data_IF_171740304349
#
_entry.id   IF_171740304349
#
_cell.length_a   1.000
_cell.length_b   1.000
_cell.length_c   1.000
_cell.angle_alpha   90.00
_cell.angle_beta   90.00
_cell.angle_gamma   90.00
#
_symmetry.space_group_name_H-M   'P 1'
#
loop_
_entity.id
_entity.type
_entity.pdbx_description
1 polymer ?
#
# COMPACT_ATOMS: atom_id res chain seq x y z
N UNK A 1 59.67 -14.58 -51.07
CA UNK A 1 59.20 -13.63 -50.00
C UNK A 1 58.67 -14.47 -49.00
N UNK A 2 59.30 -15.26 -48.51
CA UNK A 2 60.20 -15.01 -47.69
C UNK A 2 60.28 -15.24 -46.10
N UNK A 3 59.95 -15.88 -45.19
CA UNK A 3 61.09 -16.13 -44.23
C UNK A 3 61.65 -15.26 -43.39
N UNK A 4 61.44 -15.14 -42.21
CA UNK A 4 61.85 -16.43 -41.22
C UNK A 4 61.11 -15.91 -39.87
N UNK A 5 61.12 -16.55 -38.39
CA UNK A 5 62.06 -18.19 -38.28
C UNK A 5 61.25 -18.60 -36.99
N UNK A 6 61.56 -19.25 -36.30
CA UNK A 6 60.99 -19.86 -34.63
C UNK A 6 62.76 -20.38 -34.02
N UNK A 7 62.58 -20.70 -33.11
CA UNK A 7 62.38 -21.51 -31.86
C UNK A 7 62.01 -21.58 -30.76
N UNK A 8 61.79 -22.17 -30.12
CA UNK A 8 61.61 -23.53 -29.23
C UNK A 8 62.06 -22.99 -28.05
N UNK A 9 61.62 -23.91 -26.64
CA UNK A 9 62.33 -23.57 -25.78
C UNK A 9 61.43 -23.53 -24.12
N UNK A 10 61.20 -25.12 -23.83
CA UNK A 10 60.37 -25.40 -23.11
C UNK A 10 61.73 -25.87 -22.14
N UNK A 11 61.93 -25.45 -20.98
CA UNK A 11 61.74 -26.88 -19.54
C UNK A 11 61.14 -26.35 -18.64
N UNK A 12 60.11 -27.65 -18.23
CA UNK A 12 59.93 -28.01 -16.52
C UNK A 12 60.94 -27.35 -15.47
N UNK A 13 59.88 -26.90 -14.31
CA UNK A 13 59.90 -26.32 -13.18
C UNK A 13 59.18 -26.47 -12.33
N UNK A 14 58.95 -27.34 -11.73
CA UNK A 14 58.00 -27.68 -10.59
C UNK A 14 58.19 -27.18 -9.35
N UNK A 15 57.73 -25.96 -8.80
CA UNK A 15 58.09 -24.91 -7.62
C UNK A 15 56.49 -25.16 -6.84
N UNK A 16 56.83 -25.55 -5.67
CA UNK A 16 55.59 -26.10 -4.34
C UNK A 16 55.30 -24.70 -3.89
N UNK A 17 55.03 -23.57 -4.52
CA UNK A 17 54.08 -22.52 -3.97
C UNK A 17 53.69 -22.76 -2.29
N UNK A 18 54.24 -23.08 -1.33
CA UNK A 18 53.72 -23.45 0.18
C UNK A 18 52.77 -21.63 0.45
N UNK A 19 51.09 -22.59 0.58
CA UNK A 19 50.63 -21.04 1.13
C UNK A 19 50.96 -20.78 2.42
N UNK A 20 51.38 -19.57 2.59
CA UNK A 20 51.93 -18.68 4.08
C UNK A 20 50.57 -18.32 4.23
N UNK A 21 49.81 -18.77 4.96
CA UNK A 21 48.28 -18.24 5.97
C UNK A 21 49.51 -17.13 6.97
N UNK A 22 48.78 -16.31 6.58
CA UNK A 22 49.09 -14.66 7.55
C UNK A 22 48.72 -14.78 8.64
N UNK A 23 49.38 -14.35 10.10
CA UNK A 23 48.58 -14.26 11.42
C UNK A 23 47.17 -12.94 11.05
N UNK A 24 46.42 -13.74 11.57
CA UNK A 24 45.57 -12.14 11.60
C UNK A 24 45.81 -11.45 13.43
N UNK A 25 46.15 -10.22 13.17
CA UNK A 25 46.53 -9.93 14.59
C UNK A 25 45.48 -9.23 14.57
N UNK A 26 44.73 -8.81 15.92
CA UNK A 26 43.73 -7.80 16.33
C UNK A 26 43.63 -6.81 16.26
N UNK A 27 42.60 -6.35 15.73
CA UNK A 27 42.97 -4.93 15.70
C UNK A 27 43.19 -3.61 16.67
N UNK A 28 44.28 -2.96 16.64
CA UNK A 28 45.24 -2.67 17.32
C UNK A 28 44.37 -1.18 18.31
N UNK A 29 43.61 -0.83 19.07
CA UNK A 29 42.89 0.32 19.78
C UNK A 29 43.78 1.63 19.39
N UNK A 30 43.73 2.60 18.52
CA UNK A 30 44.21 3.93 17.92
C UNK A 30 43.91 4.95 19.27
N UNK A 31 45.09 5.56 19.21
CA UNK A 31 45.13 6.20 20.80
C UNK A 31 44.27 7.55 20.45
N UNK A 32 43.76 8.45 21.19
CA UNK A 32 43.15 9.61 21.40
C UNK A 32 44.26 10.51 21.75
N UNK A 33 44.27 11.50 21.28
CA UNK A 33 44.98 12.35 22.51
C UNK A 33 44.44 13.06 23.03
N UNK A 34 45.33 12.85 24.52
CA UNK A 34 44.79 13.62 25.93
C UNK A 34 44.09 12.13 26.42
N UNK A 35 44.33 11.15 26.42
CA UNK A 35 43.85 10.27 27.60
C UNK A 35 44.40 10.10 28.84
N UNK A 36 44.48 10.93 30.10
CA UNK A 36 44.96 10.80 31.30
C UNK A 36 44.46 9.70 31.72
N UNK A 37 45.35 9.32 32.58
CA UNK A 37 44.69 7.80 33.59
C UNK A 37 43.71 8.13 34.51
N UNK A 38 42.35 8.09 33.96
CA UNK A 38 41.32 8.06 34.84
C UNK A 38 40.20 6.98 34.46
N UNK A 39 40.10 5.62 35.03
CA UNK A 39 39.24 4.94 34.65
C UNK A 39 37.94 4.76 35.13
N UNK A 40 37.08 5.96 34.95
CA UNK A 40 35.95 6.44 35.02
C UNK A 40 35.22 6.79 34.03
N UNK A 41 34.28 6.05 33.77
CA UNK A 41 33.31 6.32 32.86
C UNK A 41 32.26 7.81 33.70
N UNK A 42 31.67 9.11 33.12
CA UNK A 42 30.87 10.01 34.02
C UNK A 42 29.78 9.20 34.57
N UNK A 43 29.16 9.68 35.77
CA UNK A 43 28.28 9.07 36.15
C UNK A 43 26.50 8.95 35.86
N UNK A 44 26.42 9.68 34.79
CA UNK A 44 25.47 9.45 33.37
C UNK A 44 25.65 7.82 32.60
N UNK A 45 26.75 7.79 32.57
CA UNK A 45 27.24 6.89 31.42
C UNK A 45 26.90 4.75 32.48
N UNK A 46 26.61 5.82 33.38
CA UNK A 46 25.82 3.99 34.38
C UNK A 46 24.53 4.15 34.61
N UNK A 47 23.94 3.84 32.99
CA UNK A 47 22.97 4.32 32.84
C UNK A 47 22.10 2.64 33.12
N UNK A 48 21.34 2.49 34.72
CA UNK A 48 20.79 1.25 35.00
C UNK A 48 20.04 0.04 34.25
N UNK A 49 19.47 0.44 33.39
CA UNK A 49 18.85 -0.27 32.55
C UNK A 49 20.07 -1.39 31.99
N UNK A 50 19.38 -2.99 31.98
CA UNK A 50 20.08 -4.30 31.57
C UNK A 50 19.94 -4.32 29.89
N UNK A 51 21.00 -4.97 30.01
CA UNK A 51 21.36 -4.70 28.41
C UNK A 51 20.22 -5.85 27.58
N UNK A 52 19.30 -5.18 27.22
CA UNK A 52 18.38 -5.78 26.50
C UNK A 52 18.76 -6.47 25.39
N UNK A 53 18.75 -7.54 24.95
CA UNK A 53 19.52 -7.81 23.74
C UNK A 53 18.26 -7.95 22.09
N UNK A 54 18.11 -6.83 21.99
CA UNK A 54 17.22 -6.84 21.00
C UNK A 54 17.71 -7.98 19.86
N UNK A 55 16.30 -8.68 19.32
CA UNK A 55 16.45 -9.96 18.24
C UNK A 55 15.72 -9.26 16.82
N UNK A 56 16.64 -9.90 15.78
CA UNK A 56 16.65 -9.74 14.61
C UNK A 56 14.99 -9.24 14.51
N UNK A 57 13.97 -9.83 14.74
CA UNK A 57 12.80 -10.18 14.57
C UNK A 57 11.91 -8.54 15.21
N UNK A 58 12.40 -8.21 16.66
CA UNK A 58 12.07 -6.75 17.08
C UNK A 58 13.19 -5.77 16.58
N UNK A 59 14.09 -6.02 15.83
CA UNK A 59 14.45 -5.00 15.00
C UNK A 59 14.03 -4.68 14.09
N UNK A 60 13.68 -5.41 12.70
CA UNK A 60 12.71 -5.10 11.96
C UNK A 60 11.32 -5.21 11.98
N UNK A 61 10.87 -4.98 13.38
CA UNK A 61 9.23 -4.40 14.10
C UNK A 61 9.70 -2.88 13.80
N UNK A 62 10.65 -2.40 14.33
CA UNK A 62 11.15 -1.39 14.71
C UNK A 62 11.14 -0.42 13.95
N UNK A 63 12.02 -0.91 12.92
CA UNK A 63 12.57 -0.02 11.56
C UNK A 63 11.24 -0.19 10.92
N UNK A 64 9.52 -1.10 11.05
CA UNK A 64 8.78 -0.85 10.34
C UNK A 64 8.17 0.73 10.97
N UNK A 65 7.93 -0.07 12.42
CA UNK A 65 7.25 1.36 13.26
C UNK A 65 8.06 2.59 13.16
N UNK A 66 9.15 2.89 12.96
CA UNK A 66 10.01 4.37 12.38
C UNK A 66 9.61 4.73 10.98
N UNK A 67 9.28 3.75 10.16
CA UNK A 67 9.06 4.36 8.58
C UNK A 67 7.39 4.39 9.32
N UNK A 68 6.54 3.85 10.12
CA UNK A 68 5.06 4.24 9.92
C UNK A 68 5.26 5.88 10.26
N UNK A 69 5.66 5.63 11.39
CA UNK A 69 5.69 7.20 12.09
C UNK A 69 6.79 8.14 11.36
N UNK A 70 7.35 8.38 10.48
CA UNK A 70 8.02 9.05 9.82
C UNK A 70 6.93 9.20 8.60
N UNK A 71 6.38 8.24 8.04
CA UNK A 71 5.22 8.63 6.61
C UNK A 71 3.48 9.37 8.04
N UNK A 72 3.33 9.34 8.96
CA UNK A 72 2.45 9.70 9.57
C UNK A 72 3.08 11.05 10.20
N UNK A 73 4.33 11.67 10.51
CA UNK A 73 4.35 12.57 9.74
C UNK A 73 4.79 13.55 8.79
N UNK A 74 4.80 12.99 7.94
CA UNK A 74 4.58 13.37 6.52
C UNK A 74 3.21 13.75 6.30
N UNK A 75 2.20 12.95 6.22
CA UNK A 75 0.98 12.97 6.05
C UNK A 75 -0.06 13.89 7.31
N UNK A 76 1.03 14.04 8.59
CA UNK A 76 -0.16 15.51 9.42
C UNK A 76 0.85 17.21 9.08
N UNK A 77 1.70 16.75 8.43
CA UNK A 77 3.04 18.38 7.62
C UNK A 77 2.20 18.40 6.39
N UNK A 78 2.32 17.65 5.79
CA UNK A 78 2.50 18.46 3.98
C UNK A 78 0.74 18.11 3.82
N UNK A 79 -0.05 18.96 3.88
CA UNK A 79 -1.64 18.97 3.40
C UNK A 79 -2.12 18.51 2.09
N UNK A 80 -1.02 18.49 0.91
CA UNK A 80 -1.17 18.03 -0.22
C UNK A 80 -0.74 16.61 -0.01
N UNK A 81 0.03 16.22 1.04
CA UNK A 81 0.50 14.44 0.89
C UNK A 81 -0.73 13.38 -0.24
N UNK A 82 -0.16 12.67 -0.94
CA UNK A 82 -0.57 12.34 -2.20
C UNK A 82 -0.16 10.57 -2.27
N UNK A 83 -0.82 9.90 -1.89
CA UNK A 83 -0.24 8.85 -2.43
C UNK A 83 -0.48 8.07 -4.22
N UNK A 84 0.67 7.92 -4.87
CA UNK A 84 0.45 7.98 -6.20
C UNK A 84 -0.75 6.69 -6.99
N UNK A 85 -1.53 7.09 -7.29
CA UNK A 85 -2.84 5.86 -7.64
C UNK A 85 -2.20 5.16 -8.76
N UNK A 86 -1.25 5.43 -9.37
CA UNK A 86 -0.62 4.98 -10.43
C UNK A 86 1.02 4.20 -10.25
N UNK A 87 0.99 2.87 -9.90
CA UNK A 87 1.77 2.24 -9.71
C UNK A 87 2.88 2.50 -10.16
N UNK A 88 4.57 2.34 -9.62
CA UNK A 88 5.68 3.07 -10.95
C UNK A 88 6.02 1.66 -11.79
N UNK A 89 5.44 0.36 -11.00
CA UNK A 89 6.74 -0.47 -11.99
C UNK A 89 5.08 -0.79 -13.11
N UNK A 90 6.05 -1.01 -14.59
CA UNK A 90 5.11 -1.10 -15.44
C UNK A 90 4.29 -2.19 -15.68
N UNK A 91 5.44 -3.31 -15.16
CA UNK A 91 4.27 -4.86 -15.20
C UNK A 91 3.05 -4.61 -14.47
N UNK A 92 2.86 -4.12 -13.36
CA UNK A 92 1.88 -3.99 -12.51
C UNK A 92 0.93 -3.06 -12.59
N UNK A 93 1.31 -1.99 -13.21
CA UNK A 93 0.48 -0.92 -14.01
C UNK A 93 -0.47 -1.46 -14.95
N UNK A 94 0.78 -2.37 -15.85
CA UNK A 94 -0.24 -3.24 -16.63
C UNK A 94 -0.93 -4.52 -16.56
N UNK A 95 -0.71 -4.70 -15.44
CA UNK A 95 -2.02 -6.40 -14.71
C UNK A 95 -2.80 -4.99 -14.12
N UNK A 96 -3.09 -4.50 -13.55
CA UNK A 96 -3.96 -3.47 -12.51
C UNK A 96 -4.82 -3.27 -14.30
N UNK A 97 -4.36 -2.44 -15.14
CA UNK A 97 -5.42 -1.81 -16.45
C UNK A 97 -6.23 -2.98 -16.88
N UNK A 98 -5.05 -4.09 -17.19
CA UNK A 98 -5.80 -5.46 -17.78
C UNK A 98 -6.89 -5.89 -17.17
N UNK A 99 -6.76 -5.98 -15.37
CA UNK A 99 -7.48 -6.67 -14.52
C UNK A 99 -9.11 -5.92 -14.92
N UNK A 100 -8.38 -4.24 -14.46
CA UNK A 100 -9.74 -3.42 -14.53
C UNK A 100 -10.47 -3.29 -15.47
N UNK A 101 -9.72 -3.36 -16.92
CA UNK A 101 -10.65 -3.24 -18.00
C UNK A 101 -11.47 -4.76 -17.93
N UNK A 102 -10.54 -5.87 -17.53
CA UNK A 102 -11.69 -7.23 -18.13
C UNK A 102 -12.96 -7.21 -16.85
N UNK A 103 -12.73 -6.58 -15.70
CA UNK A 103 -13.98 -6.34 -14.68
C UNK A 103 -15.19 -5.62 -15.02
N UNK A 104 -14.38 -4.52 -15.74
CA UNK A 104 -15.69 -3.33 -15.94
C UNK A 104 -15.89 -3.92 -17.76
N UNK A 105 -15.43 -4.53 -18.54
CA UNK A 105 -16.04 -5.59 -19.72
C UNK A 105 -16.93 -6.04 -19.44
N UNK A 106 -17.23 -7.17 -18.41
CA UNK A 106 -17.42 -7.70 -17.94
C UNK A 106 -18.99 -7.76 -17.50
N UNK A 107 -19.11 -6.20 -16.74
CA UNK A 107 -20.15 -5.51 -16.34
C UNK A 107 -20.84 -5.02 -17.17
N UNK A 108 -20.32 -4.40 -18.25
CA UNK A 108 -20.83 -3.64 -19.11
C UNK A 108 -21.61 -4.60 -20.03
N UNK A 109 -20.76 -5.72 -20.25
CA UNK A 109 -21.65 -7.46 -20.79
C UNK A 109 -23.56 -7.86 -19.92
N UNK A 110 -22.84 -7.81 -18.68
CA UNK A 110 -24.29 -7.95 -17.94
C UNK A 110 -25.55 -6.87 -17.77
N UNK A 111 -25.05 -5.96 -17.66
CA UNK A 111 -25.92 -4.65 -18.12
C UNK A 111 -26.50 -4.60 -19.33
N UNK A 112 -25.91 -5.09 -20.52
CA UNK A 112 -26.52 -4.81 -21.61
C UNK A 112 -27.16 -6.33 -22.20
N UNK A 113 -27.69 -6.86 -20.56
CA UNK A 113 -29.08 -8.14 -21.14
C UNK A 113 -30.23 -7.70 -21.22
N UNK A 114 -31.19 -8.25 -21.83
CA UNK A 114 -32.23 -7.98 -21.94
C UNK A 114 -32.90 -9.18 -21.10
N UNK A 115 -34.17 -8.98 -19.47
CA UNK A 115 -33.64 -7.84 -18.63
C UNK A 115 -31.81 -7.56 -18.25
N UNK A 116 -31.24 -7.03 -17.46
CA UNK A 116 -30.06 -6.82 -17.47
C UNK A 116 -29.84 -7.23 -15.61
N UNK A 117 -28.46 -7.73 -15.62
CA UNK A 117 -28.22 -8.92 -14.72
C UNK A 117 -27.56 -7.98 -13.85
N UNK A 118 -28.60 -7.78 -12.27
CA UNK A 118 -27.65 -6.92 -11.89
C UNK A 118 -27.75 -7.30 -10.26
N UNK A 119 -27.25 -8.58 -10.15
CA UNK A 119 -26.96 -8.91 -8.68
C UNK A 119 -25.44 -8.96 -8.36
N UNK A 120 -24.93 -8.57 -9.41
CA UNK A 120 -23.53 -7.88 -9.21
C UNK A 120 -23.49 -6.77 -8.57
N UNK A 121 -24.65 -5.11 -9.12
CA UNK A 121 -24.20 -4.23 -8.73
C UNK A 121 -25.23 -4.14 -7.44
N UNK A 122 -25.78 -5.02 -7.06
CA UNK A 122 -26.07 -5.43 -5.70
C UNK A 122 -25.37 -5.39 -4.89
N UNK A 123 -24.77 -7.06 -4.85
CA UNK A 123 -23.53 -7.18 -4.45
C UNK A 123 -22.44 -5.79 -3.64
N UNK A 124 -22.02 -4.70 -5.09
CA UNK A 124 -21.16 -3.57 -4.58
C UNK A 124 -21.76 -2.58 -3.77
N UNK A 125 -23.20 -2.58 -3.82
CA UNK A 125 -23.76 -1.70 -3.08
C UNK A 125 -23.94 -2.26 -1.86
N UNK A 126 -23.98 -3.27 -1.67
CA UNK A 126 -23.51 -3.50 0.06
C UNK A 126 -22.70 -3.38 0.72
N UNK A 127 -21.13 -4.29 -0.42
CA UNK A 127 -19.94 -3.62 0.27
C UNK A 127 -19.65 -2.34 0.44
N UNK A 128 -20.19 -1.22 -0.22
CA UNK A 128 -19.81 0.18 -0.12
C UNK A 128 -20.96 0.39 1.08
N UNK A 129 -21.93 -0.28 1.55
CA UNK A 129 -22.74 0.37 2.77
C UNK A 129 -21.95 -0.08 3.73
N UNK A 130 -21.51 -1.61 3.90
CA UNK A 130 -20.23 -2.11 4.96
C UNK A 130 -19.37 -1.42 4.71
N UNK A 131 -18.19 -1.02 4.38
CA UNK A 131 -17.38 -0.06 4.48
C UNK A 131 -17.24 1.39 4.87
N UNK A 132 -18.69 1.61 4.35
CA UNK A 132 -18.74 3.50 4.85
C UNK A 132 -19.38 2.96 6.54
N UNK A 133 -20.27 1.86 6.94
CA UNK A 133 -20.79 1.41 8.12
C UNK A 133 -19.81 1.04 9.43
N UNK A 134 -18.79 0.27 8.85
CA UNK A 134 -17.65 -0.15 9.64
C UNK A 134 -16.03 0.59 9.31
N UNK A 135 -15.90 0.71 8.25
CA UNK A 135 -14.00 1.21 8.09
C UNK A 135 -14.36 2.84 8.48
N UNK A 136 -15.28 3.60 7.77
CA UNK A 136 -15.46 5.09 7.81
C UNK A 136 -16.19 5.57 9.19
N UNK A 137 -17.16 5.00 9.52
CA UNK A 137 -18.10 5.38 10.37
C UNK A 137 -17.63 4.79 11.82
N UNK A 138 -17.19 5.95 13.08
CA UNK A 138 -17.21 5.28 14.40
C UNK A 138 -18.49 4.95 14.85
N UNK A 139 -18.03 4.46 16.57
CA UNK A 139 -19.19 4.01 17.20
C UNK A 139 -20.30 5.21 17.51
N UNK A 140 -19.69 6.45 17.25
CA UNK A 140 -20.48 7.91 17.91
C UNK A 140 -21.54 8.21 17.04
N UNK A 141 -21.39 7.94 15.37
CA UNK A 141 -22.11 7.91 14.36
C UNK A 141 -23.87 7.45 14.26
N UNK A 142 -24.01 7.12 15.55
CA UNK A 142 -25.01 5.94 15.83
C UNK A 142 -26.42 6.54 14.99
N UNK A 143 -26.91 8.10 14.64
CA UNK A 143 -28.38 8.54 14.11
C UNK A 143 -27.83 8.59 12.52
N UNK A 144 -26.35 8.62 12.24
CA UNK A 144 -26.25 8.09 10.53
C UNK A 144 -26.25 6.68 10.23
N UNK A 145 -25.88 5.90 11.03
CA UNK A 145 -25.61 4.10 10.98
C UNK A 145 -27.18 3.90 10.86
N UNK A 146 -28.10 4.53 11.80
CA UNK A 146 -29.04 4.35 11.76
C UNK A 146 -30.37 4.89 10.30
N UNK A 147 -30.01 5.39 9.92
CA UNK A 147 -30.30 6.75 8.51
C UNK A 147 -29.57 5.48 6.90
N UNK A 148 -28.40 5.15 7.52
CA UNK A 148 -28.00 4.22 6.21
C UNK A 148 -28.82 2.93 6.44
N UNK A 149 -28.89 2.69 7.34
CA UNK A 149 -29.37 1.00 7.71
C UNK A 149 -31.02 0.76 7.39
N UNK A 150 -31.49 2.44 7.13
CA UNK A 150 -32.91 2.58 6.65
C UNK A 150 -33.14 2.42 5.28
N UNK A 151 -31.97 3.50 4.72
CA UNK A 151 -31.77 3.88 3.39
C UNK A 151 -31.80 2.19 2.33
N UNK A 152 -30.54 1.72 2.91
CA UNK A 152 -29.34 0.73 2.61
C UNK A 152 -30.16 -0.33 3.13
N UNK A 153 -31.62 -0.64 3.24
CA UNK A 153 -31.97 -1.90 3.50
C UNK A 153 -31.88 -3.51 2.69
N UNK A 154 -30.94 -3.77 3.04
CA UNK A 154 -30.46 -5.48 2.46
C UNK A 154 -31.65 -5.99 1.44
N UNK A 155 -33.02 -6.53 2.72
CA UNK A 155 -33.46 -7.31 2.59
C UNK A 155 -34.92 -6.76 1.43
N UNK A 156 -35.02 -5.22 1.43
CA UNK A 156 -36.36 -4.90 1.06
C UNK A 156 -35.18 -4.67 -0.26
N UNK A 157 -34.07 -4.13 -0.51
CA UNK A 157 -33.33 -3.75 -2.21
C UNK A 157 -33.81 -5.21 -2.57
N UNK A 158 -32.79 -5.90 -1.93
CA UNK A 158 -33.24 -7.76 -2.64
C UNK A 158 -34.76 -8.18 -2.78
N UNK A 159 -35.29 -7.49 -2.37
CA UNK A 159 -37.09 -8.01 -2.63
C UNK A 159 -37.14 -7.13 -4.16
N UNK A 160 -36.70 -5.51 -3.80
CA UNK A 160 -36.91 -5.11 -5.62
C UNK A 160 -36.25 -5.76 -6.31
N UNK A 161 -34.93 -6.28 -6.34
CA UNK A 161 -33.93 -6.69 -7.37
C UNK A 161 -34.60 -7.81 -7.75
N UNK A 162 -35.78 -8.79 -7.04
CA UNK A 162 -36.08 -9.98 -7.70
C UNK A 162 -37.40 -9.81 -8.59
N UNK A 163 -37.86 -8.49 -8.19
CA UNK A 163 -38.89 -8.13 -9.17
C UNK A 163 -38.80 -7.07 -9.82
N UNK A 164 -37.00 -7.19 -10.55
CA UNK A 164 -36.60 -5.95 -11.34
C UNK A 164 -37.13 -4.62 -11.49
N UNK A 165 -37.46 -3.58 -10.02
CA UNK A 165 -37.73 -2.53 -9.59
C UNK A 165 -36.57 -2.31 -9.06
N UNK A 166 -35.27 -2.58 -8.89
CA UNK A 166 -34.81 -1.64 -8.11
C UNK A 166 -33.83 -0.96 -9.01
N UNK A 167 -33.57 0.39 -8.98
CA UNK A 167 -33.25 1.40 -9.30
C UNK A 167 -31.83 1.83 -8.89
N UNK A 168 -30.33 1.00 -9.53
CA UNK A 168 -29.49 1.40 -8.88
C UNK A 168 -28.78 2.71 -8.93
N UNK A 169 -28.73 3.33 -10.22
CA UNK A 169 -28.75 4.79 -10.15
C UNK A 169 -29.01 5.50 -8.88
N UNK A 170 -30.25 5.49 -8.57
CA UNK A 170 -31.25 6.08 -7.12
C UNK A 170 -30.26 5.95 -6.17
N UNK A 171 -29.62 4.67 -5.83
CA UNK A 171 -28.98 3.68 -4.77
C UNK A 171 -27.47 4.68 -5.12
N UNK A 172 -26.76 4.64 -5.76
CA UNK A 172 -25.55 5.39 -6.04
C UNK A 172 -25.34 6.40 -6.04
N UNK A 173 -26.12 7.53 -6.43
CA UNK A 173 -26.52 8.85 -5.86
C UNK A 173 -26.50 9.25 -4.78
N UNK A 174 -27.61 8.46 -3.74
CA UNK A 174 -27.68 8.07 -2.56
C UNK A 174 -25.95 8.36 -1.70
N UNK A 175 -25.60 7.24 -2.29
CA UNK A 175 -24.06 6.62 -1.94
C UNK A 175 -23.20 7.83 -1.49
N UNK A 176 -23.65 8.25 -2.76
CA UNK A 176 -22.13 9.94 -3.25
C UNK A 176 -22.75 10.85 -2.25
N UNK A 177 -23.98 11.20 -2.46
CA UNK A 177 -24.49 12.31 -1.08
C UNK A 177 -23.92 11.85 -0.24
N UNK A 178 -23.83 10.55 0.33
CA UNK A 178 -23.43 9.83 1.68
C UNK A 178 -21.78 10.39 2.07
N UNK A 179 -21.05 9.99 0.98
CA UNK A 179 -19.91 10.19 1.18
C UNK A 179 -19.54 11.57 0.85
N UNK A 180 -19.89 12.43 0.30
CA UNK A 180 -20.06 13.67 0.68
C UNK A 180 -20.48 14.63 1.63
N UNK A 181 -21.20 13.84 2.44
CA UNK A 181 -21.09 14.27 3.96
C UNK A 181 -20.42 13.92 5.22
N UNK A 182 -19.29 13.01 4.50
CA UNK A 182 -18.12 12.19 5.17
C UNK A 182 -16.70 12.58 4.56
N UNK A 183 -16.64 14.05 3.96
CA UNK A 183 -15.77 14.34 3.48
C UNK A 183 -14.93 15.79 3.62
N UNK A 184 -13.55 14.88 4.16
CA UNK A 184 -12.44 16.15 4.07
C UNK A 184 -12.22 16.64 2.97
N UNK A 185 -11.81 18.40 2.34
CA UNK A 185 -11.85 19.02 1.40
C UNK A 185 -11.05 18.40 0.19
N UNK A 186 -10.08 17.33 0.35
CA UNK A 186 -9.58 16.78 -0.77
C UNK A 186 -10.57 15.94 -1.75
N UNK A 187 -11.40 15.23 -1.06
CA UNK A 187 -12.27 14.47 -1.70
C UNK A 187 -13.21 15.39 -2.32
N UNK A 188 -14.03 16.62 -1.91
CA UNK A 188 -15.30 17.11 -2.44
C UNK A 188 -14.92 17.14 -3.93
N UNK A 189 -13.62 17.46 -4.34
CA UNK A 189 -13.53 17.86 -5.96
C UNK A 189 -13.80 16.49 -6.76
N UNK A 190 -13.24 15.22 -6.11
CA UNK A 190 -14.01 14.10 -6.95
C UNK A 190 -14.94 13.28 -6.45
N UNK A 191 -16.06 13.53 -5.77
CA UNK A 191 -16.87 13.91 -5.33
C UNK A 191 -17.88 14.09 -6.18
N UNK A 192 -17.60 15.80 -6.40
CA UNK A 192 -18.38 16.51 -7.57
C UNK A 192 -18.13 15.90 -8.82
N UNK A 193 -17.34 15.66 -8.96
CA UNK A 193 -16.91 15.11 -10.36
C UNK A 193 -18.07 13.83 -10.40
N UNK A 194 -17.74 13.03 -9.32
CA UNK A 194 -18.77 11.70 -9.34
C UNK A 194 -20.77 12.18 -10.04
N UNK A 195 -20.81 13.30 -9.19
CA UNK A 195 -22.73 13.91 -9.12
C UNK A 195 -22.58 14.11 -10.46
N UNK A 196 -21.48 14.66 -11.70
CA UNK A 196 -21.61 14.82 -13.11
C UNK A 196 -22.33 13.34 -13.73
N UNK A 197 -22.02 12.54 -13.66
CA UNK A 197 -21.95 11.38 -14.44
C UNK A 197 -23.45 10.57 -14.11
N UNK A 198 -23.41 10.44 -15.20
CA UNK A 198 -25.55 9.04 -15.20
C UNK A 198 -25.13 7.78 -15.74
N UNK A 199 -23.59 7.00 -16.13
CA UNK A 199 -23.75 6.20 -16.57
C UNK A 199 -23.20 4.97 -15.16
N UNK A 200 -23.35 4.24 -14.87
CA UNK A 200 -23.50 3.21 -13.97
C UNK A 200 -21.87 2.62 -13.79
N UNK A 201 -21.37 2.63 -14.98
CA UNK A 201 -20.10 1.76 -15.31
C UNK A 201 -19.30 2.86 -14.71
N UNK A 202 -19.18 4.03 -15.60
CA UNK A 202 -18.16 5.12 -14.81
C UNK A 202 -18.61 5.53 -12.78
N UNK A 203 -19.98 5.27 -12.75
CA UNK A 203 -19.91 5.80 -10.93
C UNK A 203 -19.20 4.53 -10.24
N UNK A 204 -19.16 3.42 -11.44
CA UNK A 204 -18.89 2.32 -10.08
C UNK A 204 -17.28 2.27 -10.47
N UNK A 205 -16.51 2.72 -11.44
CA UNK A 205 -15.25 2.84 -11.70
C UNK A 205 -14.35 4.16 -11.08
N UNK A 206 -15.52 5.27 -10.73
CA UNK A 206 -15.02 6.27 -10.03
C UNK A 206 -15.01 5.65 -8.42
N UNK A 207 -15.93 5.28 -7.70
CA UNK A 207 -16.24 5.09 -6.52
C UNK A 207 -15.34 4.40 -5.80
N UNK A 208 -14.83 2.92 -6.75
CA UNK A 208 -13.94 2.27 -6.34
C UNK A 208 -12.24 3.03 -6.49
N UNK A 209 -11.95 4.27 -6.52
CA UNK A 209 -11.01 4.93 -6.81
C UNK A 209 -10.92 5.72 -5.35
N UNK A 210 -12.25 6.33 -4.63
CA UNK A 210 -12.19 7.09 -3.76
C UNK A 210 -11.92 6.61 -2.39
#
# INVERSE_FOLDING_TARGET
MSDSERPEGSPSGSDERKSRKRPVTPPRAVPIPGAAESSSLPPWVAGGSPAKFVSHDELMKMTNELENMELVHEIAIDPNFQIPDVPANALQRCVRETMHRAYYNQLRRDLAKDPPELEFCFGFLMELKAMILDDILTAQHTRLKGEINTMLDEPKLREKLAENTLDVMEVMKYIIDLCSRLCSPVRDDKVAELRTKDDLIDLFQYVNIC
#
